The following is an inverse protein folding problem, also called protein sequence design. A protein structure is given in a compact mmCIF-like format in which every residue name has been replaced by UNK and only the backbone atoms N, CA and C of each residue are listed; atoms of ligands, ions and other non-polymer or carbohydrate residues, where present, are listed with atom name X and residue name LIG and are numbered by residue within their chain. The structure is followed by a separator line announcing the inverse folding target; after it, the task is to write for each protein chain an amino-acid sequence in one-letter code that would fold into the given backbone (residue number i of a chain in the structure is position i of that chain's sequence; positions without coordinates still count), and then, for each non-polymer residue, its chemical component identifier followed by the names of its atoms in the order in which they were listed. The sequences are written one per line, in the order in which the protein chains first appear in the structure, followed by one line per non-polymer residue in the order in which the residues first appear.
data_IF_081454810472
#
_entry.id   IF_081454810472
#
_cell.length_a   1.000
_cell.length_b   1.000
_cell.length_c   1.000
_cell.angle_alpha   90.00
_cell.angle_beta   90.00
_cell.angle_gamma   90.00
#
_symmetry.space_group_name_H-M   'P 1'
#
loop_
_entity.id
_entity.type
_entity.pdbx_description
1 polymer ?
#
# COMPACT_ATOMS: atom_id res chain seq x y z
N UNK A 1 -6.22 -14.11 -20.37
CA UNK A 1 -5.82 -13.45 -18.46
C UNK A 1 -6.12 -14.57 -17.55
N UNK A 2 -5.07 -14.68 -16.46
CA UNK A 2 -5.22 -15.89 -15.60
C UNK A 2 -4.92 -15.03 -14.35
N UNK A 3 -5.60 -15.44 -13.49
CA UNK A 3 -5.39 -15.15 -11.79
C UNK A 3 -4.63 -15.48 -11.20
N UNK A 4 -3.24 -15.18 -10.99
CA UNK A 4 -2.07 -15.91 -10.45
C UNK A 4 -1.87 -15.88 -9.35
N UNK A 5 -2.80 -14.67 -8.12
CA UNK A 5 -2.39 -14.92 -7.09
C UNK A 5 -3.56 -13.85 -6.71
N UNK A 6 -4.55 -13.95 -5.26
CA UNK A 6 -5.75 -13.44 -4.84
C UNK A 6 -5.54 -13.74 -3.26
N UNK A 7 -5.44 -12.50 -2.62
CA UNK A 7 -5.80 -12.71 -1.17
C UNK A 7 -6.57 -11.22 -0.37
N UNK A 8 -7.29 -11.93 0.37
CA UNK A 8 -7.61 -10.65 1.08
C UNK A 8 -7.23 -10.78 2.81
N UNK A 9 -6.76 -9.51 3.73
CA UNK A 9 -6.62 -10.30 4.69
C UNK A 9 -6.86 -8.57 5.95
N UNK A 10 -6.83 -8.77 7.16
CA UNK A 10 -7.12 -7.93 7.61
C UNK A 10 -5.80 -6.78 8.54
N UNK A 11 -5.62 -6.18 8.24
CA UNK A 11 -4.43 -5.12 9.03
C UNK A 11 -4.89 -4.42 10.26
N UNK A 12 -4.27 -4.04 11.34
CA UNK A 12 -4.39 -3.57 12.40
C UNK A 12 -3.20 -2.37 12.94
N UNK A 13 -4.02 -1.44 13.86
CA UNK A 13 -2.62 -0.72 14.18
C UNK A 13 -1.35 -1.49 14.44
N UNK A 14 -1.34 -2.73 14.98
CA UNK A 14 -0.24 -3.31 14.79
C UNK A 14 1.21 -3.75 14.09
N UNK A 15 0.43 -3.89 12.86
CA UNK A 15 1.16 -3.35 11.79
C UNK A 15 1.68 -2.42 10.68
N UNK A 16 1.35 -1.20 11.95
CA UNK A 16 1.77 0.11 11.42
C UNK A 16 3.39 0.54 11.04
N UNK A 17 3.81 0.75 10.01
CA UNK A 17 5.09 1.24 9.99
C UNK A 17 6.11 -0.64 9.81
N UNK A 18 5.36 -1.41 9.33
CA UNK A 18 5.87 -2.34 8.43
C UNK A 18 5.57 -2.78 7.22
N UNK A 19 6.54 -4.01 7.34
CA UNK A 19 6.30 -4.48 5.50
C UNK A 19 5.95 -5.39 5.59
N UNK A 20 4.89 -6.17 5.13
CA UNK A 20 4.53 -7.40 4.62
C UNK A 20 4.41 -7.81 3.14
N UNK A 21 5.66 -8.70 3.44
CA UNK A 21 5.41 -9.20 2.23
C UNK A 21 5.03 -11.02 1.54
N UNK A 22 4.92 -10.40 0.28
CA UNK A 22 3.50 -11.85 -0.02
C UNK A 22 4.53 -12.62 -1.87
N UNK A 23 4.77 -14.00 -0.99
CA UNK A 23 5.71 -14.28 -2.40
C UNK A 23 4.26 -15.02 -3.06
N UNK A 24 4.33 -14.52 -4.59
CA UNK A 24 3.24 -15.17 -5.69
C UNK A 24 4.63 -15.69 -6.56
N UNK A 25 4.06 -17.00 -7.61
CA UNK A 25 4.75 -17.32 -8.62
C UNK A 25 4.07 -17.13 -10.19
N UNK A 26 4.97 -17.06 -11.11
CA UNK A 26 4.99 -17.04 -12.26
C UNK A 26 4.82 -18.09 -13.03
N UNK A 27 4.30 -19.26 -13.69
CA UNK A 27 4.55 -20.35 -14.35
C UNK A 27 4.54 -20.62 -15.32
N UNK A 28 4.38 -19.59 -16.33
CA UNK A 28 3.65 -19.20 -17.44
C UNK A 28 4.51 -18.18 -17.81
N UNK A 29 4.22 -17.85 -19.08
CA UNK A 29 5.07 -16.84 -20.14
C UNK A 29 3.94 -15.59 -20.36
N UNK A 30 3.46 -14.62 -19.63
CA UNK A 30 2.80 -13.54 -19.67
C UNK A 30 3.47 -12.36 -20.53
N UNK A 31 2.79 -11.16 -21.13
CA UNK A 31 3.37 -10.29 -21.72
C UNK A 31 3.11 -9.00 -20.83
N UNK A 32 2.06 -9.41 -19.75
CA UNK A 32 2.39 -7.97 -18.43
C UNK A 32 1.38 -8.77 -17.28
N UNK A 33 1.91 -7.85 -16.35
CA UNK A 33 0.85 -8.36 -14.96
C UNK A 33 0.38 -7.02 -14.69
N UNK A 34 -0.88 -7.44 -14.27
CA UNK A 34 -1.94 -6.49 -13.79
C UNK A 34 -2.57 -6.47 -12.25
N UNK A 35 -2.11 -5.85 -11.68
CA UNK A 35 -1.82 -5.74 -9.95
C UNK A 35 -3.34 -4.51 -9.66
N UNK A 36 -4.63 -5.06 -8.44
CA UNK A 36 -5.55 -4.54 -8.44
C UNK A 36 -5.09 -4.40 -6.49
N UNK A 37 -5.32 -3.52 -5.60
CA UNK A 37 -5.12 -3.55 -4.51
C UNK A 37 -6.20 -2.56 -4.06
N UNK A 38 -6.72 -2.60 -2.94
CA UNK A 38 -7.33 -2.13 -2.24
C UNK A 38 -7.58 -2.27 -0.89
N UNK A 39 -7.55 -0.91 -0.09
CA UNK A 39 -7.96 -1.56 1.43
C UNK A 39 -9.09 -0.20 1.93
N UNK A 40 -9.73 -0.75 3.05
CA UNK A 40 -11.07 0.16 3.69
C UNK A 40 -10.99 -0.27 4.95
N UNK A 41 -11.09 0.99 6.06
CA UNK A 41 -11.36 2.32 5.33
C UNK A 41 -9.89 2.88 4.93
N UNK A 42 -10.19 4.16 4.35
CA UNK A 42 -8.98 5.33 3.83
C UNK A 42 -9.12 6.11 5.35
N UNK A 43 -10.38 6.44 5.45
CA UNK A 43 -9.91 8.01 6.64
C UNK A 43 -10.34 7.04 7.94
N UNK A 44 -10.39 7.95 8.92
CA UNK A 44 -11.08 7.61 10.10
C UNK A 44 -11.62 9.09 10.71
N UNK A 45 -12.67 8.08 10.52
CA UNK A 45 -14.27 9.19 10.56
C UNK A 45 -14.06 9.71 11.81
N UNK A 46 -14.11 9.08 12.86
CA UNK A 46 -14.42 9.53 14.62
C UNK A 46 -12.90 10.77 14.27
N UNK A 47 -13.92 12.07 14.58
CA UNK A 47 -13.18 13.00 14.63
C UNK A 47 -12.69 13.42 16.65
N UNK A 48 -13.32 12.91 17.50
CA UNK A 48 -12.57 13.14 18.83
C UNK A 48 -11.29 11.93 18.55
N UNK A 49 -11.55 11.04 18.54
CA UNK A 49 -10.18 9.61 18.14
C UNK A 49 -9.22 10.67 17.27
N UNK A 50 -9.92 11.51 16.40
CA UNK A 50 -8.47 11.83 15.09
C UNK A 50 -8.34 12.95 15.81
N UNK A 51 -8.38 14.07 16.62
CA UNK A 51 -7.93 14.91 17.68
C UNK A 51 -7.03 14.72 18.41
N UNK A 52 -7.75 13.58 19.78
CA UNK A 52 -6.85 12.71 20.38
C UNK A 52 -5.21 12.59 19.83
N UNK A 53 -5.17 11.85 18.43
CA UNK A 53 -4.37 11.28 18.11
C UNK A 53 -3.22 12.41 17.64
N UNK A 54 -3.95 13.24 16.85
CA UNK A 54 -2.82 14.57 16.74
C UNK A 54 -2.67 15.10 17.67
N UNK A 55 -3.36 15.56 18.47
CA UNK A 55 -2.93 15.94 19.72
C UNK A 55 -1.60 15.26 20.22
N UNK A 56 -1.55 14.06 20.78
CA UNK A 56 -0.53 12.86 20.83
C UNK A 56 0.93 13.17 19.90
N UNK A 57 0.21 13.54 18.59
CA UNK A 57 1.82 13.27 17.87
C UNK A 57 2.17 14.83 17.72
N UNK A 58 1.64 16.32 17.92
CA UNK A 58 2.09 17.53 17.99
C UNK A 58 2.52 17.39 19.59
N UNK A 59 2.37 16.83 21.00
CA UNK A 59 2.59 17.37 21.95
C UNK A 59 3.97 16.25 22.09
N UNK A 60 4.37 15.36 21.64
CA UNK A 60 5.73 14.60 21.21
C UNK A 60 6.60 15.12 20.28
N UNK A 61 6.16 15.94 19.16
CA UNK A 61 7.04 16.71 18.28
C UNK A 61 7.56 17.65 18.88
N UNK A 62 6.23 18.28 19.40
CA UNK A 62 6.35 20.06 19.55
C UNK A 62 6.89 20.27 21.49
N UNK A 63 6.88 19.25 22.25
CA UNK A 63 7.49 19.33 23.55
C UNK A 63 6.68 20.39 24.01
N UNK A 64 6.68 21.57 25.11
CA UNK A 64 6.77 22.37 25.74
C UNK A 64 5.87 23.21 25.21
N UNK A 65 6.37 23.36 23.49
CA UNK A 65 5.56 24.32 22.59
C UNK A 65 4.00 23.79 22.40
N UNK A 66 3.77 22.59 22.82
CA UNK A 66 2.70 21.58 22.23
C UNK A 66 1.24 22.73 22.08
N UNK A 67 0.99 24.06 23.47
CA UNK A 67 -0.16 24.60 23.30
C UNK A 67 -0.08 26.22 22.49
N UNK A 68 1.17 26.17 21.37
CA UNK A 68 1.27 26.96 20.40
C UNK A 68 0.13 26.11 19.26
N UNK A 69 0.14 25.35 19.13
CA UNK A 69 -0.37 24.21 18.01
C UNK A 69 -2.02 24.70 17.89
N UNK A 70 -2.52 25.34 17.17
CA UNK A 70 -3.98 25.69 16.87
C UNK A 70 -4.82 25.16 15.66
N UNK A 71 -3.79 24.74 14.85
CA UNK A 71 -4.47 24.33 13.91
C UNK A 71 -4.49 22.73 13.22
N UNK A 72 -4.70 22.14 14.35
CA UNK A 72 -4.95 20.75 14.33
C UNK A 72 -5.77 20.04 13.43
N UNK A 73 -7.42 20.74 13.38
CA UNK A 73 -8.40 20.78 12.28
C UNK A 73 -7.58 20.66 11.12
N UNK A 74 -6.66 20.81 10.24
CA UNK A 74 -6.05 20.57 9.22
C UNK A 74 -5.31 19.70 8.69
N UNK A 75 -5.56 18.79 9.92
CA UNK A 75 -5.15 17.60 9.14
C UNK A 75 -5.71 16.60 9.52
N UNK A 76 -7.44 16.70 9.28
CA UNK A 76 -8.67 16.06 8.78
C UNK A 76 -8.98 15.79 7.91
N UNK A 77 -9.53 14.75 7.23
CA UNK A 77 -9.26 13.19 7.97
C UNK A 77 -8.17 13.26 7.98
N UNK A 78 -8.20 12.15 9.37
CA UNK A 78 -6.70 11.48 9.23
C UNK A 78 -6.85 10.38 8.38
N UNK A 79 -6.01 9.19 8.08
CA UNK A 79 -5.94 8.72 6.88
C UNK A 79 -5.21 6.83 6.86
N UNK A 80 -5.62 5.93 7.14
CA UNK A 80 -4.38 4.97 6.18
C UNK A 80 -3.61 4.91 5.20
N UNK A 81 -2.37 5.00 5.18
CA UNK A 81 -1.59 4.79 4.16
C UNK A 81 -0.84 3.62 3.99
N UNK A 82 -1.26 3.17 2.52
CA UNK A 82 -0.81 1.71 2.39
C UNK A 82 -0.44 1.76 0.78
N UNK A 83 0.93 1.39 0.68
CA UNK A 83 1.04 1.28 -0.93
C UNK A 83 2.05 -0.17 -0.77
N UNK A 84 2.50 -0.85 -2.32
CA UNK A 84 3.12 -1.61 -2.74
C UNK A 84 4.52 -1.73 -2.85
N UNK A 85 5.67 -2.37 -2.91
CA UNK A 85 6.62 -2.02 -3.53
C UNK A 85 6.58 -4.12 -4.34
N UNK A 86 7.24 -3.98 -5.14
CA UNK A 86 7.36 -5.35 -5.85
C UNK A 86 8.85 -5.51 -6.67
N UNK A 87 9.15 -7.00 -6.40
CA UNK A 87 10.51 -7.53 -6.63
C UNK A 87 10.17 -8.64 -7.46
N UNK A 88 10.88 -8.57 -9.18
CA UNK A 88 10.85 -9.63 -9.39
C UNK A 88 12.19 -10.88 -8.88
N UNK A 89 12.34 -12.06 -9.86
CA UNK A 89 13.31 -12.98 -9.71
C UNK A 89 14.33 -12.49 -9.89
N UNK A 90 14.54 -11.84 -10.60
CA UNK A 90 16.01 -10.99 -11.04
C UNK A 90 16.26 -9.75 -10.05
N UNK A 91 15.36 -8.73 -10.67
CA UNK A 91 15.51 -7.68 -9.43
C UNK A 91 14.40 -6.48 -8.60
N UNK A 92 14.84 -5.75 -8.01
CA UNK A 92 13.40 -4.74 -7.77
C UNK A 92 13.12 -3.67 -8.67
N UNK A 93 11.70 -4.02 -8.84
CA UNK A 93 11.04 -3.48 -10.03
C UNK A 93 10.09 -2.19 -9.75
N UNK A 94 10.05 -1.97 -8.48
CA UNK A 94 9.86 -0.49 -8.41
C UNK A 94 8.43 -0.47 -6.91
N UNK A 95 7.74 0.56 -7.11
CA UNK A 95 6.80 0.86 -5.49
C UNK A 95 5.74 1.78 -5.97
N UNK A 96 4.73 2.06 -5.26
CA UNK A 96 3.89 3.09 -6.02
C UNK A 96 3.70 3.80 -4.93
N UNK A 97 4.01 4.83 -4.45
CA UNK A 97 3.84 5.87 -3.29
C UNK A 97 2.88 6.69 -3.57
N UNK A 98 1.32 6.12 -4.04
CA UNK A 98 0.35 6.37 -4.16
C UNK A 98 -0.61 6.54 -3.02
N UNK A 99 -1.34 7.72 -2.66
CA UNK A 99 -2.60 8.04 -1.37
C UNK A 99 -3.70 7.35 -1.51
N UNK A 100 -4.00 7.04 -2.95
CA UNK A 100 -5.79 6.04 -3.40
C UNK A 100 -5.57 4.76 -2.17
N UNK A 101 -6.28 4.65 -2.44
CA UNK A 101 -6.64 3.12 -1.71
C UNK A 101 -7.47 2.29 -2.24
N UNK A 102 -7.27 2.67 -3.51
CA UNK A 102 -7.49 1.75 -5.15
C UNK A 102 -7.20 1.93 -5.95
N UNK A 103 -6.28 1.00 -6.53
CA UNK A 103 -5.08 1.14 -7.19
C UNK A 103 -5.01 0.03 -8.29
N UNK A 104 -4.49 0.27 -9.39
CA UNK A 104 -4.25 -0.86 -10.44
C UNK A 104 -2.93 -0.36 -11.26
N UNK A 105 -1.76 -1.46 -10.84
CA UNK A 105 -0.70 -1.10 -11.35
C UNK A 105 -0.55 -1.95 -12.94
N UNK A 106 0.53 -1.32 -13.66
CA UNK A 106 0.59 -2.39 -14.59
C UNK A 106 2.17 -2.61 -15.03
N UNK A 107 2.50 -3.54 -15.09
CA UNK A 107 3.91 -4.15 -14.93
C UNK A 107 4.48 -5.17 -16.77
N UNK A 108 4.56 -4.58 -17.44
CA UNK A 108 5.01 -4.86 -18.90
C UNK A 108 6.50 -4.72 -19.33
N UNK A 109 7.31 -5.16 -20.47
CA UNK A 109 8.35 -4.90 -20.89
C UNK A 109 8.18 -3.50 -21.60
N UNK A 110 6.72 -3.18 -22.32
CA UNK A 110 6.82 -2.01 -23.11
C UNK A 110 6.59 -0.82 -22.15
N UNK A 111 5.98 -1.43 -20.88
CA UNK A 111 4.73 -0.57 -20.11
C UNK A 111 4.99 -0.53 -19.02
N UNK A 112 5.11 0.35 -17.82
CA UNK A 112 4.75 0.21 -16.60
C UNK A 112 4.48 1.65 -15.90
N UNK A 113 3.23 1.07 -15.13
CA UNK A 113 2.96 2.28 -14.44
C UNK A 113 4.32 3.20 -13.78
N UNK A 114 3.60 4.18 -13.68
CA UNK A 114 4.62 5.57 -12.59
C UNK A 114 5.00 4.73 -11.20
N UNK A 115 6.50 5.15 -11.06
CA UNK A 115 7.03 4.33 -10.15
C UNK A 115 7.77 2.51 -10.81
N UNK A 116 7.50 1.82 -11.87
CA UNK A 116 7.59 0.87 -11.86
C UNK A 116 8.75 0.84 -13.03
N UNK A 117 9.23 0.05 -13.12
CA UNK A 117 10.46 -0.32 -14.34
C UNK A 117 9.94 -1.05 -15.50
N UNK A 118 9.93 -0.41 -16.59
CA UNK A 118 9.44 -1.60 -17.46
C UNK A 118 10.57 -3.22 -17.55
N UNK A 119 9.62 -4.06 -17.26
CA UNK A 119 10.19 -5.14 -16.53
C UNK A 119 10.02 -6.71 -17.54
N UNK A 120 10.43 -7.61 -18.00
CA UNK A 120 10.03 -8.60 -18.67
C UNK A 120 9.20 -9.10 -17.93
N UNK A 121 8.14 -9.80 -17.51
CA UNK A 121 7.69 -10.99 -16.81
C UNK A 121 8.15 -12.23 -16.58
N UNK A 122 9.36 -12.31 -15.35
CA UNK A 122 9.92 -13.62 -15.79
C UNK A 122 9.29 -14.44 -14.94
N UNK A 123 9.33 -16.08 -15.59
CA UNK A 123 8.96 -17.23 -14.21
C UNK A 123 10.09 -17.29 -13.14
N UNK A 124 9.61 -17.60 -12.00
CA UNK A 124 9.68 -17.56 -11.02
C UNK A 124 9.20 -16.81 -10.04
N UNK A 125 10.02 -16.60 -8.51
CA UNK A 125 9.10 -16.22 -7.56
C UNK A 125 8.85 -14.60 -7.42
N UNK A 126 7.84 -14.20 -7.24
CA UNK A 126 7.81 -12.56 -7.23
C UNK A 126 7.59 -12.12 -6.07
N UNK A 127 8.00 -11.20 -5.03
CA UNK A 127 7.44 -10.42 -3.77
C UNK A 127 6.49 -9.40 -4.43
N UNK A 128 5.47 -9.47 -3.64
CA UNK A 128 4.91 -8.26 -3.83
C UNK A 128 4.67 -7.73 -2.21
N UNK A 129 5.39 -6.83 -1.61
CA UNK A 129 5.07 -5.87 -0.56
C UNK A 129 4.59 -4.93 -0.25
N UNK A 130 3.68 -5.01 0.94
CA UNK A 130 2.49 -3.95 1.43
C UNK A 130 3.42 -3.33 2.65
N UNK A 131 3.45 -2.02 1.85
CA UNK A 131 4.17 -0.62 2.86
C UNK A 131 3.33 -0.08 3.50
N UNK A 132 2.79 -0.64 5.35
CA UNK A 132 1.81 -0.32 5.72
C UNK A 132 2.59 1.25 6.56
N UNK A 133 2.04 2.57 5.71
CA UNK A 133 2.75 3.73 6.34
C UNK A 133 2.10 4.51 7.97
N UNK A 134 0.46 3.83 7.24
CA UNK A 134 -0.45 4.21 8.48
C UNK A 134 -1.00 3.81 8.21
N UNK A 135 -1.70 2.86 9.70
CA UNK A 135 -2.84 2.47 10.03
C UNK A 135 -3.50 2.92 11.60
N UNK A 136 -4.26 3.86 11.37
CA UNK A 136 -4.91 4.28 12.59
C UNK A 136 -6.02 4.05 12.37
N UNK A 137 -7.47 3.63 11.74
CA UNK A 137 -8.38 2.92 12.12
C UNK A 137 -8.64 1.76 12.97
N UNK A 138 -9.31 1.03 13.65
CA UNK A 138 -9.03 -0.11 14.58
C UNK A 138 -8.81 -1.45 13.70
N UNK A 139 -9.42 -0.86 12.38
CA UNK A 139 -8.60 -2.28 11.24
C UNK A 139 -8.79 -1.93 10.20
N UNK A 140 -8.48 -2.61 9.08
CA UNK A 140 -8.41 -1.86 7.36
C UNK A 140 -8.64 -3.56 6.62
N UNK A 141 -9.33 -3.52 5.85
CA UNK A 141 -9.50 -4.69 5.01
C UNK A 141 -8.85 -4.24 3.87
N UNK A 142 -7.74 -5.19 3.68
CA UNK A 142 -6.92 -5.59 2.10
C UNK A 142 -6.81 -6.43 1.39
N UNK A 143 -7.41 -6.05 0.36
CA UNK A 143 -7.72 -6.74 -0.64
C UNK A 143 -6.20 -6.82 -1.80
N UNK A 144 -5.98 -8.02 -2.17
CA UNK A 144 -4.55 -8.11 -3.53
C UNK A 144 -5.30 -8.90 -4.65
N UNK A 145 -5.10 -8.82 -6.18
CA UNK A 145 -5.20 -9.57 -6.71
C UNK A 145 -4.27 -9.10 -8.16
N UNK A 146 -3.54 -10.52 -8.54
CA UNK A 146 -2.47 -10.16 -9.67
C UNK A 146 -3.02 -11.09 -10.60
N UNK A 147 -2.62 -10.61 -11.73
CA UNK A 147 -3.12 -11.21 -13.17
C UNK A 147 -1.83 -10.89 -14.02
N UNK A 148 -2.29 -12.46 -14.84
CA UNK A 148 -0.67 -12.45 -15.84
C UNK A 148 -1.84 -12.19 -17.11
N UNK A 149 -1.28 -11.61 -18.05
CA UNK A 149 -2.34 -11.40 -19.63
C UNK A 149 -1.09 -11.45 -20.65
N UNK A 150 -1.47 -12.91 -21.59
CA UNK A 150 -0.54 -13.72 -22.15
C UNK A 150 -0.83 -12.52 -24.26
N UNK A 151 -1.73 -11.41 -24.37
CA UNK A 151 -1.65 -10.61 -25.32
C UNK A 151 -1.25 -9.54 -25.58
#
# INVERSE_FOLDING_TARGET
MATIFEKDFILTPENEKTNVPLDFFVDEEFSRLEIFYSYYPKNLEDREKSLVLIDENIRRDAGENYSDYTEREEYLPLKNHITISLDSPLDYVGAAHRHGNNQHVIISEDFSSVGFEKTKIEKGKWVLTLNVHALITEKADFSVKIEGVTE
#
